data_IF_797863127326
#
_entry.id   IF_797863127326
#
_cell.length_a   1.000
_cell.length_b   1.000
_cell.length_c   1.000
_cell.angle_alpha   90.00
_cell.angle_beta   90.00
_cell.angle_gamma   90.00
#
_symmetry.space_group_name_H-M   'P 1'
#
loop_
_entity.id
_entity.type
_entity.pdbx_description
1 polymer ?
#
# COMPACT_ATOMS: atom_id res chain seq x y z
N UNK A 1 23.45 -24.71 24.37
CA UNK A 1 23.82 -22.79 23.98
C UNK A 1 23.21 -22.73 22.41
N UNK A 2 21.98 -22.10 23.05
CA UNK A 2 21.17 -21.39 22.04
C UNK A 2 21.85 -20.18 21.59
N UNK A 3 22.07 -20.00 20.48
CA UNK A 3 22.88 -18.76 19.79
C UNK A 3 21.37 -18.02 19.86
N UNK A 4 21.90 -16.85 20.47
CA UNK A 4 20.88 -15.79 20.64
C UNK A 4 21.64 -15.29 18.76
N UNK A 5 20.02 -15.20 18.11
CA UNK A 5 20.19 -14.69 16.78
C UNK A 5 19.67 -12.92 17.13
N UNK A 6 20.72 -12.24 16.76
CA UNK A 6 20.40 -10.66 16.32
C UNK A 6 19.68 -10.77 15.88
N UNK A 7 18.33 -10.58 16.50
CA UNK A 7 17.20 -10.65 15.08
C UNK A 7 17.63 -9.55 14.82
N UNK A 8 17.51 -9.49 13.14
CA UNK A 8 18.05 -8.45 11.92
C UNK A 8 16.44 -7.32 12.64
N UNK A 9 17.10 -6.42 12.20
CA UNK A 9 16.37 -4.82 12.15
C UNK A 9 15.03 -4.74 12.00
N UNK A 10 13.83 -6.05 11.58
CA UNK A 10 12.52 -6.35 10.60
C UNK A 10 12.24 -5.88 12.14
N UNK A 11 10.93 -5.00 11.44
CA UNK A 11 9.61 -4.48 12.43
C UNK A 11 8.68 -5.18 12.34
N UNK A 12 8.23 -6.01 11.08
CA UNK A 12 7.30 -7.23 11.30
C UNK A 12 7.88 -8.14 10.44
N UNK A 13 7.62 -9.81 11.01
CA UNK A 13 7.78 -10.95 10.70
C UNK A 13 6.50 -11.80 10.89
N UNK A 14 6.16 -12.39 9.25
CA UNK A 14 5.18 -12.96 9.68
C UNK A 14 5.39 -14.71 8.61
N UNK A 15 5.17 -15.63 9.64
CA UNK A 15 5.78 -17.12 9.48
C UNK A 15 4.50 -17.51 9.26
N UNK A 16 4.34 -18.85 8.30
CA UNK A 16 2.43 -19.54 7.66
C UNK A 16 1.76 -19.03 8.12
N UNK A 17 1.21 -17.84 7.82
CA UNK A 17 0.02 -17.14 8.63
C UNK A 17 -1.38 -17.96 7.17
N UNK A 18 -1.98 -18.62 8.19
CA UNK A 18 -3.55 -18.79 7.94
C UNK A 18 -4.89 -17.86 8.44
N UNK A 19 -5.47 -17.97 7.98
CA UNK A 19 -6.91 -17.48 8.03
C UNK A 19 -8.17 -17.74 7.13
N UNK A 20 -9.08 -18.29 8.46
CA UNK A 20 -9.86 -18.66 6.83
C UNK A 20 -11.49 -18.29 8.23
N UNK A 21 -12.49 -18.18 6.95
CA UNK A 21 -13.46 -17.25 7.19
C UNK A 21 -14.79 -19.09 6.92
N UNK A 22 -15.11 -19.28 7.93
CA UNK A 22 -15.75 -20.84 7.75
C UNK A 22 -14.60 -21.79 7.06
N UNK A 23 -15.50 -22.05 5.99
CA UNK A 23 -14.74 -22.70 4.62
C UNK A 23 -13.64 -21.96 3.67
N UNK A 24 -14.00 -20.75 3.74
CA UNK A 24 -13.39 -19.70 2.91
C UNK A 24 -11.68 -19.62 3.32
N UNK A 25 -10.78 -19.97 2.61
CA UNK A 25 -9.45 -19.65 3.01
C UNK A 25 -9.40 -18.17 2.51
N UNK A 26 -8.92 -17.51 3.17
CA UNK A 26 -8.74 -16.03 3.18
C UNK A 26 -7.34 -15.42 2.95
N UNK A 27 -6.59 -16.50 3.89
CA UNK A 27 -5.18 -16.27 3.83
C UNK A 27 -4.35 -17.32 3.78
N UNK A 28 -3.69 -17.92 2.71
CA UNK A 28 -3.12 -19.12 2.78
C UNK A 28 -2.09 -19.76 3.08
N UNK A 29 -0.76 -19.60 4.31
CA UNK A 29 0.36 -19.92 4.59
C UNK A 29 1.36 -18.40 4.24
N UNK A 30 1.07 -17.46 4.02
CA UNK A 30 2.09 -15.97 3.75
C UNK A 30 2.82 -16.19 4.52
N UNK A 31 3.86 -15.96 4.23
CA UNK A 31 5.26 -15.96 4.62
C UNK A 31 5.90 -14.26 4.30
N UNK A 32 6.38 -13.50 5.40
CA UNK A 32 7.36 -12.41 4.93
C UNK A 32 7.85 -11.74 5.94
N UNK A 33 8.43 -10.39 5.67
CA UNK A 33 9.31 -9.61 6.60
C UNK A 33 9.19 -8.19 5.92
N UNK A 34 9.60 -7.46 7.06
CA UNK A 34 9.51 -5.90 6.72
C UNK A 34 10.64 -5.13 7.71
N UNK A 35 11.67 -4.48 6.68
CA UNK A 35 12.28 -3.95 7.82
C UNK A 35 12.12 -3.02 8.49
N UNK A 36 12.73 -1.91 9.47
CA UNK A 36 12.74 -0.71 10.29
C UNK A 36 12.46 0.23 9.22
N UNK A 37 11.84 0.99 9.44
CA UNK A 37 12.06 2.19 8.19
C UNK A 37 11.67 2.38 6.82
N UNK A 38 10.68 0.91 6.67
CA UNK A 38 10.61 -0.06 5.33
C UNK A 38 9.03 0.77 5.33
N UNK A 39 8.62 1.36 3.90
CA UNK A 39 7.64 1.51 2.80
C UNK A 39 7.57 0.03 2.30
N UNK A 40 6.07 -0.92 2.58
CA UNK A 40 6.43 -2.08 1.83
C UNK A 40 4.67 -1.88 2.13
N UNK A 41 4.44 -2.46 0.95
CA UNK A 41 3.27 -2.26 0.23
C UNK A 41 2.72 -3.87 -0.06
N UNK A 42 1.28 -4.39 0.53
CA UNK A 42 0.05 -5.53 -0.22
C UNK A 42 -0.54 -5.21 -0.85
N UNK A 43 -0.22 -5.68 -2.14
CA UNK A 43 -1.03 -5.01 -3.20
C UNK A 43 -1.72 -6.67 -4.20
N UNK A 44 -2.66 -6.47 -4.64
CA UNK A 44 -3.77 -7.50 -5.11
C UNK A 44 -5.17 -6.50 -5.28
N UNK A 45 -5.88 -7.71 -6.02
CA UNK A 45 -7.69 -7.04 -6.03
C UNK A 45 -8.50 -7.58 -4.38
N UNK A 46 -9.55 -7.11 -4.84
CA UNK A 46 -10.13 -7.38 -3.70
C UNK A 46 -10.52 -8.24 -3.34
N UNK A 47 -10.64 -8.85 -1.84
CA UNK A 47 -10.98 -10.52 -1.64
C UNK A 47 -9.73 -11.31 -1.57
N UNK A 48 -8.58 -10.57 -1.97
CA UNK A 48 -7.42 -11.03 -2.00
C UNK A 48 -6.57 -11.41 -0.61
N UNK A 49 -6.85 -11.17 0.38
CA UNK A 49 -6.49 -11.23 1.95
C UNK A 49 -5.37 -10.16 2.75
N UNK A 50 -5.50 -8.74 2.12
CA UNK A 50 -4.83 -7.86 2.29
C UNK A 50 -5.46 -7.21 3.53
N UNK A 51 -6.70 -7.00 3.70
CA UNK A 51 -7.38 -6.50 4.92
C UNK A 51 -7.08 -7.80 5.85
N UNK A 52 -7.18 -8.74 5.91
CA UNK A 52 -7.52 -10.02 6.83
C UNK A 52 -5.86 -10.17 7.39
N UNK A 53 -4.74 -10.46 6.43
CA UNK A 53 -3.59 -9.89 6.82
C UNK A 53 -3.14 -8.59 8.19
N UNK A 54 -3.63 -7.39 7.60
CA UNK A 54 -3.89 -6.75 8.29
C UNK A 54 -4.54 -7.04 9.65
N UNK A 55 -5.49 -7.24 9.93
CA UNK A 55 -6.52 -7.71 11.21
C UNK A 55 -5.77 -8.79 12.10
N UNK A 56 -5.15 -9.43 11.17
CA UNK A 56 -3.98 -10.39 12.07
C UNK A 56 -2.43 -9.74 12.81
N UNK A 57 -2.00 -9.12 11.74
CA UNK A 57 -1.06 -8.89 12.50
C UNK A 57 -0.75 -7.36 13.55
N UNK A 58 -2.31 -6.58 13.28
CA UNK A 58 -2.25 -5.42 14.33
C UNK A 58 -3.81 -6.42 15.70
N UNK A 59 -3.39 -7.51 15.35
CA UNK A 59 -3.92 -8.73 16.91
C UNK A 59 -5.72 -8.53 17.01
N UNK A 60 -6.41 -7.96 15.77
CA UNK A 60 -7.69 -7.94 15.70
C UNK A 60 -8.50 -9.10 15.33
N UNK A 61 -7.55 -10.22 14.78
CA UNK A 61 -7.62 -11.78 14.26
C UNK A 61 -6.76 -12.73 15.09
N UNK A 62 -6.74 -13.63 15.02
CA UNK A 62 -6.04 -14.62 15.51
C UNK A 62 -6.00 -15.96 14.46
N UNK A 63 -4.30 -15.64 13.94
CA UNK A 63 -4.54 -16.84 12.85
C UNK A 63 -4.78 -18.57 12.97
N UNK A 64 -5.04 -19.16 12.53
CA UNK A 64 -5.48 -20.35 12.82
C UNK A 64 -3.92 -21.23 12.66
N UNK A 65 -3.27 -20.93 11.92
CA UNK A 65 -1.99 -21.52 11.32
C UNK A 65 -0.96 -20.04 12.00
N UNK A 66 0.19 -20.59 11.73
CA UNK A 66 1.49 -19.60 11.63
C UNK A 66 1.88 -18.65 12.80
N UNK A 67 2.84 -17.69 12.94
CA UNK A 67 2.87 -16.84 13.80
C UNK A 67 3.14 -15.71 13.29
N UNK A 68 2.98 -14.03 13.96
CA UNK A 68 3.22 -13.01 13.77
C UNK A 68 4.32 -12.51 14.51
N UNK A 69 5.15 -11.41 14.40
CA UNK A 69 5.85 -10.66 15.24
C UNK A 69 5.95 -9.27 14.42
N UNK A 70 5.82 -8.43 15.82
CA UNK A 70 5.74 -6.76 15.37
C UNK A 70 7.12 -6.37 16.64
N UNK A 71 8.02 -5.25 16.45
CA UNK A 71 8.87 -5.35 16.86
C UNK A 71 9.39 -5.96 17.60
N UNK A 72 9.56 -7.59 17.06
CA UNK A 72 9.95 -8.22 18.07
C UNK A 72 8.86 -8.82 19.13
N UNK A 73 7.90 -8.56 18.85
CA UNK A 73 6.71 -8.78 19.98
C UNK A 73 5.68 -10.12 18.89
N UNK A 74 5.56 -11.14 20.05
CA UNK A 74 4.04 -12.07 19.32
C UNK A 74 2.78 -11.30 19.52
N UNK A 75 2.19 -11.34 18.33
CA UNK A 75 0.51 -10.61 17.79
C UNK A 75 -0.08 -11.37 18.85
N UNK A 76 0.18 -12.60 19.55
CA UNK A 76 -1.06 -13.17 20.02
C UNK A 76 -1.18 -13.12 21.26
N UNK A 77 0.20 -13.04 21.79
CA UNK A 77 0.53 -12.69 23.47
C UNK A 77 1.11 -11.68 24.01
N UNK A 78 1.33 -10.50 23.77
CA UNK A 78 1.80 -9.04 23.65
C UNK A 78 0.84 -8.04 22.51
N UNK A 79 -0.26 -8.53 22.61
CA UNK A 79 -1.08 -7.18 21.80
C UNK A 79 -1.31 -6.11 22.07
N UNK A 80 -1.56 -5.96 23.96
CA UNK A 80 -1.55 -4.74 24.09
C UNK A 80 -0.68 -3.54 23.94
N UNK A 81 0.71 -4.30 24.20
CA UNK A 81 1.76 -3.69 23.85
C UNK A 81 2.09 -3.41 22.89
N UNK A 82 2.21 -4.39 21.38
CA UNK A 82 1.69 -4.00 20.17
C UNK A 82 1.19 -2.74 20.01
N UNK A 83 0.35 -2.49 20.25
CA UNK A 83 -1.42 -1.54 19.74
C UNK A 83 -0.64 -0.32 20.65
N UNK A 84 0.15 -0.22 21.32
CA UNK A 84 0.58 0.72 22.18
C UNK A 84 1.78 1.43 20.82
N UNK A 85 1.89 0.85 20.02
CA UNK A 85 3.27 1.19 19.03
C UNK A 85 2.72 1.15 17.86
N UNK A 86 1.50 1.20 17.38
CA UNK A 86 1.41 0.72 16.44
C UNK A 86 0.25 1.70 15.59
N UNK A 87 0.22 2.09 14.92
CA UNK A 87 -0.71 3.47 14.42
C UNK A 87 -1.67 2.35 13.67
N UNK A 88 -3.24 2.36 13.40
CA UNK A 88 -3.46 1.83 11.80
C UNK A 88 -4.78 3.12 11.38
N UNK A 89 -4.90 3.17 10.29
CA UNK A 89 -5.84 3.74 9.35
C UNK A 89 -6.80 2.82 8.71
N UNK A 90 -8.10 2.18 8.86
CA UNK A 90 -8.42 1.18 8.42
C UNK A 90 -9.52 2.05 7.08
N UNK A 91 -9.40 1.30 6.14
CA UNK A 91 -10.21 1.63 5.16
C UNK A 91 -11.69 2.26 5.29
N UNK A 92 -12.40 1.49 6.25
CA UNK A 92 -13.74 2.18 6.66
C UNK A 92 -13.79 2.96 7.51
N UNK A 93 -14.29 4.65 7.47
CA UNK A 93 -14.08 5.15 8.01
C UNK A 93 -15.10 5.07 9.84
N UNK A 94 -14.15 5.19 10.98
CA UNK A 94 -14.45 5.18 12.34
C UNK A 94 -14.86 6.33 13.35
N UNK A 95 -14.58 7.11 12.70
CA UNK A 95 -14.66 8.59 13.46
C UNK A 95 -16.75 8.86 13.83
N UNK A 96 -16.42 9.71 14.80
CA UNK A 96 -17.81 9.92 15.40
C UNK A 96 -18.11 11.49 14.63
N UNK A 97 -19.00 11.21 13.61
CA UNK A 97 -19.50 12.33 12.93
C UNK A 97 -20.24 13.29 14.00
N UNK A 98 -20.92 13.14 15.21
CA UNK A 98 -21.37 14.50 15.76
C UNK A 98 -20.24 15.14 17.06
N UNK A 99 -19.08 14.49 16.71
CA UNK A 99 -17.70 15.45 16.99
C UNK A 99 -17.53 16.07 15.93
N UNK A 100 -16.70 17.45 16.34
CA UNK A 100 -15.67 17.77 15.32
C UNK A 100 -14.40 17.07 15.45
N UNK A 101 -13.67 17.64 14.25
CA UNK A 101 -12.18 17.02 14.10
C UNK A 101 -11.02 16.67 15.24
N UNK A 102 -11.12 18.17 15.98
CA UNK A 102 -10.10 18.55 17.09
C UNK A 102 -10.79 17.37 18.43
N UNK A 103 -12.32 17.21 18.97
CA UNK A 103 -12.98 16.60 19.70
C UNK A 103 -12.82 15.10 19.17
N UNK A 104 -12.92 15.01 18.27
CA UNK A 104 -12.55 13.32 17.50
C UNK A 104 -10.87 13.10 18.27
N UNK A 105 -9.94 13.88 17.96
CA UNK A 105 -8.44 13.35 18.42
C UNK A 105 -8.41 13.87 19.25
N UNK A 106 -8.88 14.71 20.27
CA UNK A 106 -8.64 14.41 21.40
C UNK A 106 -9.36 13.34 22.53
N UNK A 107 -10.21 12.33 21.67
CA UNK A 107 -11.12 11.63 22.42
C UNK A 107 -10.04 10.42 22.36
N UNK A 108 -9.89 10.20 21.31
CA UNK A 108 -8.21 9.28 20.87
C UNK A 108 -7.08 9.48 21.43
N UNK A 109 -6.71 10.67 22.22
CA UNK A 109 -5.77 10.97 22.48
C UNK A 109 -5.90 10.46 24.06
N UNK A 110 -6.88 10.75 24.56
CA UNK A 110 -7.01 10.04 26.22
C UNK A 110 -7.11 8.77 26.26
N UNK A 111 -7.90 7.67 25.09
CA UNK A 111 -7.75 6.48 25.05
C UNK A 111 -6.59 5.93 24.80
N UNK A 112 -5.65 6.31 24.34
CA UNK A 112 -4.10 6.22 23.94
C UNK A 112 -3.26 6.61 25.27
N UNK A 113 -3.50 7.63 26.19
CA UNK A 113 -3.21 7.71 27.33
C UNK A 113 -1.67 9.41 26.83
N UNK A 114 -2.30 9.67 25.44
CA UNK A 114 -1.57 10.66 25.19
C UNK A 114 -1.68 12.00 25.78
N UNK A 115 -0.08 12.80 25.94
CA UNK A 115 -0.11 14.03 27.06
C UNK A 115 0.44 15.34 26.00
N UNK A 116 0.50 16.27 26.62
CA UNK A 116 1.14 17.69 25.82
C UNK A 116 0.81 17.38 24.19
N UNK A 117 -0.11 16.89 23.60
CA UNK A 117 -0.17 17.21 21.93
C UNK A 117 -0.43 18.12 21.58
N UNK A 118 -0.33 19.04 21.02
CA UNK A 118 -0.65 20.20 19.56
C UNK A 118 -1.72 19.87 18.62
N UNK A 119 -3.03 19.24 19.08
CA UNK A 119 -3.82 19.19 17.82
C UNK A 119 -4.31 19.74 16.64
N UNK A 120 -3.87 21.50 16.86
CA UNK A 120 -3.65 21.79 15.91
C UNK A 120 -2.52 21.85 14.88
N UNK A 121 -1.77 22.27 15.28
CA UNK A 121 -0.72 21.41 14.55
C UNK A 121 -0.74 19.88 13.43
N UNK A 122 -0.85 19.23 14.52
CA UNK A 122 -1.80 17.96 14.12
C UNK A 122 -2.74 18.06 12.91
N UNK A 123 -3.57 18.95 12.81
CA UNK A 123 -4.99 18.76 11.82
C UNK A 123 -4.35 20.02 11.00
N UNK A 124 -3.49 20.82 11.17
CA UNK A 124 -3.03 21.55 10.13
C UNK A 124 -2.02 20.51 9.28
N UNK A 125 -1.43 19.72 9.50
CA UNK A 125 -0.56 18.67 9.25
C UNK A 125 -1.18 18.21 7.82
N UNK A 126 -2.70 17.75 8.36
CA UNK A 126 -3.53 17.09 7.38
C UNK A 126 -4.21 17.86 7.04
N UNK A 127 -3.76 19.28 6.25
CA UNK A 127 -4.66 20.05 6.18
C UNK A 127 -6.22 20.52 6.29
N UNK A 128 -6.51 20.58 7.30
CA UNK A 128 -7.88 20.27 8.18
C UNK A 128 -7.97 21.68 8.97
N UNK A 129 -7.08 22.39 8.79
CA UNK A 129 -7.03 23.80 9.87
C UNK A 129 -7.86 24.69 9.55
N UNK A 130 -8.64 25.30 8.24
CA UNK A 130 -10.00 25.65 8.47
C UNK A 130 -11.51 25.24 9.15
N UNK A 131 -11.02 23.69 9.33
CA UNK A 131 -12.17 22.89 9.16
C UNK A 131 -11.92 22.37 10.75
N UNK A 132 -11.24 22.60 11.53
CA UNK A 132 -10.85 22.09 12.78
C UNK A 132 -11.58 22.31 13.89
N UNK A 133 -12.72 22.51 13.58
CA UNK A 133 -14.20 23.04 14.92
C UNK A 133 -15.37 22.76 13.62
N UNK A 134 -15.43 21.76 12.76
CA UNK A 134 -16.70 21.74 12.22
C UNK A 134 -16.98 20.11 12.51
N UNK A 135 -18.30 20.00 12.67
CA UNK A 135 -18.63 18.30 12.70
C UNK A 135 -17.90 17.63 11.94
N UNK A 136 -17.80 16.36 11.99
CA UNK A 136 -17.15 15.26 11.20
C UNK A 136 -18.36 14.97 9.76
N UNK A 137 -19.72 15.15 10.57
CA UNK A 137 -20.58 14.70 9.38
C UNK A 137 -20.58 15.65 8.20
N UNK A 138 -19.77 16.98 8.17
CA UNK A 138 -20.02 17.57 7.11
C UNK A 138 -18.46 17.51 6.59
N UNK A 139 -18.19 16.44 6.79
CA UNK A 139 -16.81 16.06 6.10
C UNK A 139 -16.75 15.70 4.78
N UNK A 140 -15.69 15.89 3.45
CA UNK A 140 -15.92 15.30 2.25
C UNK A 140 -15.64 13.77 2.78
N UNK A 141 -14.87 12.43 2.18
CA UNK A 141 -14.72 11.41 2.29
C UNK A 141 -13.16 11.68 2.47
N UNK A 142 -12.37 12.58 1.30
CA UNK A 142 -10.85 12.99 1.66
C UNK A 142 -10.96 13.38 2.75
N UNK A 143 -11.44 14.63 3.68
CA UNK A 143 -11.60 15.13 4.82
C UNK A 143 -11.62 13.96 5.95
N UNK A 144 -12.73 12.96 6.03
CA UNK A 144 -12.49 12.23 6.65
C UNK A 144 -11.44 11.12 6.89
N UNK A 145 -10.80 10.73 5.69
CA UNK A 145 -9.63 10.37 5.56
C UNK A 145 -8.37 10.70 6.51
N UNK A 146 -8.12 12.36 5.96
CA UNK A 146 -7.35 12.57 6.30
C UNK A 146 -6.68 12.57 8.02
N UNK A 147 -8.18 13.16 8.51
CA UNK A 147 -8.34 12.59 9.87
C UNK A 147 -8.14 11.58 10.54
N UNK A 148 -8.74 10.70 9.74
CA UNK A 148 -8.44 9.38 10.28
C UNK A 148 -6.34 8.93 10.29
N UNK A 149 -6.25 9.41 9.11
CA UNK A 149 -4.80 9.08 8.88
C UNK A 149 -3.99 10.19 10.39
N UNK A 150 -4.27 11.31 10.60
CA UNK A 150 -3.84 12.10 12.01
C UNK A 150 -4.10 11.52 13.07
N UNK A 151 -5.41 11.12 13.41
CA UNK A 151 -5.65 10.13 14.43
C UNK A 151 -4.94 8.76 14.56
N UNK A 152 -4.13 8.03 13.79
CA UNK A 152 -2.95 6.87 13.71
C UNK A 152 -2.05 7.80 14.39
N UNK A 153 -1.74 8.27 13.84
CA UNK A 153 -0.32 8.89 14.30
C UNK A 153 -0.58 9.95 15.65
N UNK A 154 -1.31 9.90 16.38
CA UNK A 154 -1.11 10.69 17.83
C UNK A 154 -0.45 10.25 18.80
N UNK A 155 -0.20 8.84 18.82
CA UNK A 155 0.79 8.37 19.74
C UNK A 155 1.72 8.16 19.51
N UNK A 156 2.60 8.55 18.03
CA UNK A 156 3.82 8.80 17.37
C UNK A 156 4.15 7.12 16.95
N UNK A 157 3.58 6.22 16.98
CA UNK A 157 3.64 4.63 16.04
C UNK A 157 4.86 4.61 15.45
N UNK A 158 5.30 3.55 15.73
CA UNK A 158 6.81 2.60 15.09
C UNK A 158 6.30 2.09 14.13
N UNK A 159 5.03 1.93 13.77
CA UNK A 159 4.54 1.04 12.86
C UNK A 159 3.00 1.83 12.37
N UNK A 160 2.99 1.87 11.09
CA UNK A 160 2.19 2.53 10.61
C UNK A 160 1.21 1.49 9.62
N UNK A 161 -0.40 1.14 9.85
CA UNK A 161 -1.03 0.30 8.87
C UNK A 161 -1.75 1.25 8.44
N UNK A 162 -2.16 1.10 7.17
CA UNK A 162 -2.95 2.07 5.94
C UNK A 162 -3.89 1.35 5.35
N UNK A 163 -4.92 0.45 5.47
CA UNK A 163 -5.69 0.06 4.44
C UNK A 163 -6.79 0.84 3.38
N UNK A 164 -5.83 1.09 2.28
CA UNK A 164 -6.40 1.53 1.04
C UNK A 164 -6.46 3.06 1.56
N UNK A 165 -5.79 3.71 1.53
CA UNK A 165 -6.08 4.57 2.23
C UNK A 165 -5.98 6.01 1.36
N UNK A 166 -6.08 5.51 0.46
CA UNK A 166 -6.10 6.96 -0.89
C UNK A 166 -7.27 6.27 -1.89
N UNK A 167 -8.35 4.87 -1.25
CA UNK A 167 -9.39 4.71 -2.28
C UNK A 167 -10.03 6.06 -2.82
N UNK A 168 -10.58 6.22 -3.64
CA UNK A 168 -11.79 6.69 -4.08
C UNK A 168 -11.93 8.47 -3.64
N UNK A 169 -10.80 8.67 -3.24
CA UNK A 169 -10.07 10.36 -2.60
C UNK A 169 -10.10 11.02 -3.98
N UNK A 170 -10.17 12.28 -4.01
CA UNK A 170 -9.78 13.38 -5.10
C UNK A 170 -8.39 12.97 -5.15
N UNK A 171 -7.61 14.39 -6.72
CA UNK A 171 -6.60 13.94 -6.37
C UNK A 171 -5.52 14.55 -5.52
N UNK A 172 -6.31 15.50 -5.01
CA UNK A 172 -5.25 16.61 -4.03
C UNK A 172 -5.50 15.53 -2.89
N UNK A 173 -6.62 15.10 -2.38
CA UNK A 173 -7.08 14.33 -1.01
C UNK A 173 -5.82 13.39 -1.06
N UNK A 174 -5.90 12.49 -1.97
CA UNK A 174 -4.93 11.34 -2.63
C UNK A 174 -3.08 11.69 -2.40
N UNK A 175 -2.79 12.92 -2.75
CA UNK A 175 -1.60 13.62 -3.02
C UNK A 175 -1.46 14.08 -1.50
N UNK A 176 -2.34 14.78 -0.62
CA UNK A 176 -1.95 15.49 0.68
C UNK A 176 -1.64 13.84 1.74
N UNK A 177 -2.08 12.29 1.78
CA UNK A 177 -1.90 11.45 2.47
C UNK A 177 -0.50 10.97 1.86
N UNK A 178 -0.25 10.95 0.73
CA UNK A 178 0.95 10.37 0.01
C UNK A 178 2.22 10.92 0.77
N UNK A 179 2.24 12.18 0.54
CA UNK A 179 2.59 13.33 1.59
C UNK A 179 2.98 13.03 2.84
N UNK A 180 2.29 12.60 3.67
CA UNK A 180 2.24 12.42 5.33
C UNK A 180 3.07 10.97 5.43
N UNK A 181 2.74 10.03 4.34
CA UNK A 181 3.48 8.37 4.20
C UNK A 181 4.53 8.61 4.28
N UNK A 182 5.41 9.79 3.35
CA UNK A 182 6.59 9.99 2.85
C UNK A 182 6.93 10.46 4.26
N UNK A 183 6.63 11.79 4.85
CA UNK A 183 7.24 11.93 6.11
C UNK A 183 7.35 11.21 7.09
N UNK A 184 6.36 10.35 7.01
CA UNK A 184 6.50 9.38 8.57
C UNK A 184 7.69 8.31 7.92
N UNK A 185 7.45 8.42 7.07
CA UNK A 185 9.08 7.51 6.45
C UNK A 185 10.33 8.30 7.08
N UNK A 186 10.92 9.23 6.40
CA UNK A 186 11.64 9.71 6.48
C UNK A 186 11.80 9.99 7.93
N UNK A 187 10.67 10.24 9.28
CA UNK A 187 10.90 9.80 10.39
C UNK A 187 11.45 8.79 10.85
N UNK A 188 11.83 7.91 9.48
CA UNK A 188 11.93 6.11 10.20
C UNK A 188 10.97 5.30 11.02
N UNK A 189 9.29 5.95 10.53
CA UNK A 189 8.56 4.86 10.94
C UNK A 189 8.01 3.63 9.93
N UNK A 190 8.40 2.55 10.58
CA UNK A 190 7.65 1.36 9.11
C UNK A 190 6.47 1.58 8.68
N UNK A 191 6.19 1.72 7.50
CA UNK A 191 4.80 1.61 6.96
C UNK A 191 4.51 0.43 6.28
N UNK A 192 3.24 -0.12 6.84
CA UNK A 192 2.28 -1.32 5.69
C UNK A 192 1.46 -0.72 5.56
N UNK A 193 1.41 -0.51 3.89
CA UNK A 193 -0.05 -0.04 2.84
C UNK A 193 -0.37 -1.11 2.20
N UNK A 194 -1.74 -1.46 2.35
CA UNK A 194 -2.54 -2.24 1.06
C UNK A 194 -3.31 -0.82 0.50
N UNK A 195 -3.63 -1.69 -0.88
CA UNK A 195 -3.57 -0.59 -1.85
C UNK A 195 -4.22 -2.01 -3.51
N UNK A 196 -4.82 -1.98 -3.92
CA UNK A 196 -4.71 -2.18 -5.17
C UNK A 196 -4.04 -1.46 -6.22
N UNK A 197 -4.41 0.20 -5.89
CA UNK A 197 -3.93 0.47 -6.72
C UNK A 197 -2.11 1.07 -7.15
N UNK A 198 -1.59 -0.21 -8.10
CA UNK A 198 -0.63 -0.16 -9.11
C UNK A 198 0.79 1.05 -9.19
N UNK A 199 0.10 2.07 -9.34
CA UNK A 199 0.84 3.66 -9.58
C UNK A 199 1.14 4.06 -8.42
N UNK A 200 0.04 3.84 -7.19
CA UNK A 200 0.32 4.41 -6.25
C UNK A 200 1.38 3.92 -5.22
N UNK A 201 1.41 2.27 -5.26
CA UNK A 201 2.47 0.95 -4.73
C UNK A 201 3.77 1.45 -5.15
N UNK A 202 3.77 1.41 -7.00
CA UNK A 202 5.15 2.33 -7.83
C UNK A 202 5.66 2.93 -7.19
N UNK A 203 5.14 4.39 -6.66
CA UNK A 203 5.92 5.40 -6.36
C UNK A 203 5.97 5.53 -5.17
N UNK A 204 5.27 4.80 -3.94
CA UNK A 204 5.87 4.81 -2.82
C UNK A 204 6.45 3.94 -2.18
N UNK A 205 6.75 2.57 -2.46
CA UNK A 205 7.12 1.64 -1.88
C UNK A 205 8.71 1.32 -2.03
N UNK A 206 9.50 0.90 -1.09
CA UNK A 206 10.56 -0.08 -0.93
C UNK A 206 10.54 -1.01 -1.50
N UNK A 207 9.48 -2.39 -1.32
CA UNK A 207 9.07 -3.18 -1.47
C UNK A 207 7.25 -3.49 -1.57
N UNK A 208 7.59 -4.39 -2.83
CA UNK A 208 5.75 -4.91 -3.10
C UNK A 208 5.87 -6.41 -2.76
N UNK A 209 4.59 -6.50 -1.93
CA UNK A 209 4.09 -8.10 -2.30
C UNK A 209 2.86 -8.11 -2.65
N UNK A 210 2.75 -9.00 -3.94
CA UNK A 210 1.37 -9.24 -4.89
C UNK A 210 0.93 -10.59 -3.99
N UNK A 211 -0.49 -10.48 -3.71
CA UNK A 211 -1.14 -11.50 -2.96
C UNK A 211 -2.68 -11.64 -3.92
N UNK A 212 -2.87 -12.48 -3.82
CA UNK A 212 -3.81 -13.42 -5.05
C UNK A 212 -4.25 -14.45 -4.61
N UNK A 213 -5.66 -14.71 -3.82
CA UNK A 213 -6.20 -15.96 -3.11
C UNK A 213 -5.74 -16.07 -2.06
N UNK A 214 -5.31 -15.53 -1.10
CA UNK A 214 -4.52 -15.35 0.20
C UNK A 214 -3.21 -15.73 0.01
N UNK A 215 -2.39 -16.17 -1.09
CA UNK A 215 -0.85 -16.61 -1.69
C UNK A 215 0.08 -15.24 -1.77
N UNK A 216 1.10 -15.05 -1.04
CA UNK A 216 1.98 -13.96 -1.77
C UNK A 216 2.49 -14.61 -3.05
N UNK A 217 1.94 -14.05 -4.55
CA UNK A 217 2.93 -14.34 -5.74
C UNK A 217 3.65 -13.57 -6.23
N UNK A 218 4.17 -12.78 -5.85
CA UNK A 218 5.48 -12.27 -6.18
C UNK A 218 5.99 -11.38 -4.62
N UNK A 219 7.50 -10.86 -4.46
CA UNK A 219 7.86 -10.16 -3.44
C UNK A 219 9.22 -9.57 -3.80
N UNK A 220 9.49 -8.19 -4.08
CA UNK A 220 10.49 -7.48 -4.34
C UNK A 220 10.34 -6.26 -4.33
N UNK A 221 11.21 -5.44 -4.86
CA UNK A 221 11.36 -4.08 -4.87
C UNK A 221 10.78 -4.21 -6.55
N UNK A 222 9.59 -2.90 -6.48
CA UNK A 222 9.11 -2.29 -7.82
C UNK A 222 10.77 -2.87 -9.20
N UNK A 223 11.03 -2.16 -8.86
CA UNK A 223 12.28 -2.26 -10.13
C UNK A 223 12.68 -3.29 -10.41
N UNK A 224 13.05 -4.25 -9.62
CA UNK A 224 13.43 -6.07 -9.65
C UNK A 224 12.09 -6.61 -10.29
N UNK A 225 10.92 -6.58 -10.25
CA UNK A 225 10.05 -7.09 -9.94
C UNK A 225 9.67 -6.53 -11.92
N UNK A 226 9.88 -5.48 -11.91
CA UNK A 226 9.47 -4.74 -13.71
C UNK A 226 10.83 -5.61 -14.35
N UNK A 227 11.91 -5.66 -14.12
CA UNK A 227 13.40 -6.03 -14.67
C UNK A 227 12.82 -7.97 -14.98
N UNK A 228 12.53 -8.83 -13.50
CA UNK A 228 12.20 -10.15 -13.99
C UNK A 228 11.09 -10.46 -14.44
N UNK A 229 9.86 -9.99 -14.68
CA UNK A 229 8.91 -10.13 -15.20
C UNK A 229 8.40 -9.17 -16.32
N UNK A 230 8.85 -7.83 -16.42
CA UNK A 230 8.35 -6.99 -17.20
C UNK A 230 8.83 -7.05 -18.46
N UNK A 231 8.40 -6.64 -19.79
CA UNK A 231 8.91 -7.13 -21.15
C UNK A 231 8.86 -5.31 -21.27
N UNK A 232 9.57 -5.32 -21.90
CA UNK A 232 10.08 -3.54 -22.60
C UNK A 232 9.60 -3.62 -24.11
N UNK A 233 8.79 -2.91 -23.92
CA UNK A 233 8.07 -1.92 -25.55
C UNK A 233 8.60 -0.94 -25.93
N UNK A 234 8.89 -0.79 -27.08
CA UNK A 234 8.38 0.47 -28.20
C UNK A 234 6.99 0.20 -28.60
N UNK A 235 6.32 1.75 -28.10
CA UNK A 235 5.38 1.95 -28.76
C UNK A 235 5.21 3.02 -29.77
N UNK A 236 4.58 3.17 -30.47
CA UNK A 236 4.89 4.03 -31.95
C UNK A 236 3.24 4.13 -32.16
N UNK A 237 3.23 5.84 -32.21
CA UNK A 237 2.28 6.09 -32.78
C UNK A 237 1.93 6.54 -34.52
N UNK A 238 1.27 5.72 -35.32
CA UNK A 238 1.84 5.22 -36.92
C UNK A 238 0.16 6.00 -37.44
N UNK A 239 0.60 6.36 -38.67
CA UNK A 239 -0.64 7.42 -39.20
C UNK A 239 -1.46 6.01 -40.10
N UNK A 240 -2.33 5.29 -40.16
CA UNK A 240 -3.18 5.03 -40.42
C UNK A 240 -3.99 5.23 -41.81
N UNK A 241 -5.00 4.59 -42.34
CA UNK A 241 -5.76 4.97 -43.24
C UNK A 241 -6.61 6.39 -43.09
N UNK A 242 -7.51 6.47 -43.99
CA UNK A 242 -8.05 8.00 -43.41
C UNK A 242 -7.47 8.98 -42.37
N UNK A 243 -6.05 9.15 -42.35
CA UNK A 243 -5.31 10.29 -41.29
C UNK A 243 -5.65 9.79 -40.18
N UNK A 244 -5.82 8.48 -39.57
CA UNK A 244 -6.10 8.37 -38.33
C UNK A 244 -4.70 7.73 -37.59
N UNK A 245 -4.63 8.18 -36.16
CA UNK A 245 -3.34 7.53 -35.83
C UNK A 245 -3.80 5.73 -35.25
N UNK A 246 -3.11 5.24 -35.06
CA UNK A 246 -2.76 4.19 -34.58
C UNK A 246 -1.45 3.30 -33.97
N UNK A 247 -1.86 3.06 -32.53
CA UNK A 247 -0.79 2.24 -31.94
C UNK A 247 -0.26 0.99 -32.73
N UNK A 248 1.01 1.31 -32.54
CA UNK A 248 1.81 0.00 -32.46
C UNK A 248 2.54 -0.37 -31.97
N UNK A 249 2.40 -1.96 -31.29
CA UNK A 249 3.88 -1.99 -29.87
C UNK A 249 4.71 -3.27 -30.39
N UNK A 250 5.74 -2.93 -30.20
CA UNK A 250 6.78 -4.04 -30.25
C UNK A 250 8.04 -4.46 -29.35
N UNK A 251 7.95 -5.80 -29.21
CA UNK A 251 8.47 -5.74 -27.77
C UNK A 251 9.63 -6.04 -28.16
N UNK A 252 10.43 -5.84 -27.24
CA UNK A 252 12.26 -5.45 -26.83
C UNK A 252 12.93 -7.01 -26.74
N UNK A 253 13.72 -6.79 -27.02
CA UNK A 253 15.24 -7.97 -26.84
C UNK A 253 14.23 -9.37 -27.08
N UNK A 254 13.26 -9.19 -28.12
CA UNK A 254 13.51 -10.77 -28.89
C UNK A 254 14.12 -10.97 -30.25
N UNK A 255 14.70 -12.45 -30.84
CA UNK A 255 15.50 -12.10 -31.88
C UNK A 255 14.99 -11.36 -33.18
N UNK A 256 13.57 -11.39 -33.54
CA UNK A 256 12.85 -10.55 -34.34
C UNK A 256 12.53 -8.82 -34.15
N UNK A 257 12.53 -8.38 -32.86
CA UNK A 257 12.70 -7.14 -32.72
C UNK A 257 13.29 -6.40 -34.06
N UNK A 258 14.79 -6.63 -34.04
CA UNK A 258 15.06 -5.30 -35.53
C UNK A 258 14.51 -5.47 -36.51
N UNK A 259 13.41 -6.55 -37.42
CA UNK A 259 12.99 -6.73 -38.14
C UNK A 259 11.97 -5.88 -37.69
N UNK A 260 10.89 -6.28 -36.82
CA UNK A 260 9.76 -5.33 -36.84
C UNK A 260 10.12 -4.17 -36.46
N UNK A 261 10.82 -3.20 -36.28
CA UNK A 261 11.19 -2.20 -35.93
C UNK A 261 11.43 -1.89 -37.18
N UNK A 262 12.37 -2.55 -37.76
CA UNK A 262 12.45 -1.87 -39.46
C UNK A 262 11.20 -1.80 -40.44
N UNK A 263 10.13 -2.72 -40.02
CA UNK A 263 9.13 -2.78 -41.14
C UNK A 263 8.33 -1.80 -40.60
N UNK A 264 8.18 -1.13 -38.98
CA UNK A 264 7.44 -0.20 -38.80
C UNK A 264 7.74 1.15 -39.41
N UNK A 265 9.15 1.78 -39.80
CA UNK A 265 9.22 2.45 -40.30
C UNK A 265 9.47 2.53 -41.76
N UNK A 266 9.46 1.09 -42.39
CA UNK A 266 9.58 1.06 -43.24
C UNK A 266 7.75 1.18 -44.34
N UNK A 267 6.79 0.80 -43.65
CA UNK A 267 5.20 0.43 -43.84
C UNK A 267 4.38 1.61 -43.27
N UNK A 268 5.09 2.38 -42.38
CA UNK A 268 4.27 3.55 -41.93
C UNK A 268 5.32 4.68 -41.41
N UNK A 269 4.18 5.61 -41.40
CA UNK A 269 4.86 6.87 -40.97
C UNK A 269 4.41 6.99 -39.72
N UNK A 270 5.51 7.03 -38.92
CA UNK A 270 5.69 7.16 -37.53
C UNK A 270 5.90 8.37 -36.80
N UNK A 271 4.47 8.71 -36.60
CA UNK A 271 4.30 9.93 -35.87
C UNK A 271 4.99 10.13 -34.63
N UNK A 272 4.71 9.33 -33.56
CA UNK A 272 5.63 9.31 -32.46
C UNK A 272 6.17 8.17 -31.96
N UNK A 273 7.05 7.83 -30.98
CA UNK A 273 7.59 6.44 -30.70
C UNK A 273 8.48 7.12 -29.17
N UNK A 274 8.40 5.88 -28.51
CA UNK A 274 8.71 6.18 -27.03
C UNK A 274 8.58 4.76 -26.35
N UNK A 275 9.72 3.98 -25.50
CA UNK A 275 9.93 3.10 -25.01
C UNK A 275 8.69 3.28 -23.67
N UNK A 276 8.22 2.09 -23.58
CA UNK A 276 7.27 1.72 -22.49
C UNK A 276 8.09 0.45 -21.71
N UNK A 277 8.26 1.09 -20.04
CA UNK A 277 8.47 0.28 -19.16
C UNK A 277 7.08 -0.96 -18.83
N UNK A 278 7.34 -1.65 -18.22
CA UNK A 278 6.28 -2.86 -17.59
C UNK A 278 5.85 -2.18 -16.58
N UNK A 279 4.44 -2.25 -16.07
CA UNK A 279 3.85 -1.05 -14.96
C UNK A 279 3.66 -2.66 -13.93
N UNK A 280 3.84 -2.24 -12.63
CA UNK A 280 3.15 -3.18 -11.76
C UNK A 280 1.91 -3.83 -12.05
N UNK A 281 1.31 -3.37 -12.96
CA UNK A 281 -0.15 -4.06 -13.15
C UNK A 281 -0.29 -4.98 -14.26
N UNK A 282 0.56 -4.65 -15.16
CA UNK A 282 1.23 -5.89 -16.48
C UNK A 282 2.15 -6.74 -15.61
N UNK A 283 2.53 -7.02 -14.70
CA UNK A 283 3.30 -7.60 -13.85
C UNK A 283 2.62 -8.61 -13.50
N UNK A 284 1.41 -7.97 -11.99
CA UNK A 284 0.28 -8.68 -11.79
C UNK A 284 -0.43 -9.71 -12.52
N UNK A 285 -0.65 -9.11 -13.60
CA UNK A 285 -1.44 -9.60 -15.12
C UNK A 285 -0.49 -10.91 -15.44
N UNK A 286 0.37 -10.72 -15.37
CA UNK A 286 1.73 -11.81 -15.93
C UNK A 286 1.34 -12.61 -15.47
N UNK A 287 2.28 -12.27 -14.09
CA UNK A 287 2.11 -13.42 -12.84
C UNK A 287 0.87 -14.42 -12.63
N UNK A 288 -0.10 -13.65 -12.37
CA UNK A 288 -1.80 -14.58 -12.06
C UNK A 288 -2.50 -14.75 -13.41
N UNK A 289 -2.37 -14.41 -14.57
CA UNK A 289 -3.31 -14.32 -15.70
C UNK A 289 -4.62 -13.83 -15.17
N UNK A 290 -4.93 -12.57 -14.53
CA UNK A 290 -5.67 -11.91 -14.19
C UNK A 290 -5.83 -10.69 -14.30
N UNK A 291 -6.97 -9.81 -14.67
CA UNK A 291 -6.61 -8.22 -14.60
C UNK A 291 -7.61 -7.80 -12.87
N UNK A 292 -7.29 -6.86 -12.80
CA UNK A 292 -7.51 -5.90 -11.43
C UNK A 292 -8.95 -5.87 -11.43
N UNK A 293 -9.81 -6.04 -11.23
CA UNK A 293 -11.06 -6.19 -11.07
C UNK A 293 -11.59 -4.87 -10.26
#
# INVERSE_FOLDING_TARGET
>A
MIKAYAMPENAIVAENLVYRYGDLVAVDGISFEVAKGEIFSFLGPNGAGKTTTVSMLIGQRRPHKGRAFLLGKDITRETATIQAQIGVCFEVTNLYEEMTGVENLKLFARLFGVKDLDFNALIERVGLAGRARDKVSGYSKGMKQRLMVARSLLHQPRILFLDEPTEGLDPVSAEAIRNIILEEHERGVTVFLTTHDMQEADRLSDRVAFIDRGEIVALDTPHNLKQEYGQRMVVAEVRGAEDRLEQREVVMDQPDTPDELQALFREHEVVTIHSREATLEDIFIEITGRELA
#
